data_IF_095376381224
#
_entry.id   IF_095376381224
#
_cell.length_a   1.000
_cell.length_b   1.000
_cell.length_c   1.000
_cell.angle_alpha   90.00
_cell.angle_beta   90.00
_cell.angle_gamma   90.00
#
_symmetry.space_group_name_H-M   'P 1'
#
loop_
_entity.id
_entity.type
_entity.pdbx_description
1 polymer ?
#
# COMPACT_ATOMS: atom_id res chain seq x y z
N UNK A 1 31.70 18.54 -9.61
CA UNK A 1 30.76 18.88 -9.79
C UNK A 1 29.28 17.42 -9.45
N UNK A 2 29.03 17.70 -7.95
CA UNK A 2 28.04 16.25 -7.50
C UNK A 2 26.83 16.75 -8.31
N UNK A 3 26.35 16.13 -9.50
CA UNK A 3 25.36 16.53 -9.75
C UNK A 3 24.15 15.28 -9.13
N UNK A 4 23.42 16.19 -7.54
CA UNK A 4 21.69 14.96 -6.73
C UNK A 4 21.03 14.81 -7.79
N UNK A 5 21.18 13.69 -8.30
CA UNK A 5 20.02 12.94 -8.95
C UNK A 5 19.03 12.86 -8.21
N UNK A 6 17.73 13.53 -8.57
CA UNK A 6 16.83 13.27 -7.38
C UNK A 6 15.22 11.99 -8.36
N UNK A 7 15.25 11.39 -6.78
CA UNK A 7 14.48 10.68 -7.50
C UNK A 7 12.98 10.96 -7.04
N UNK A 8 12.08 10.05 -7.42
CA UNK A 8 10.74 10.28 -7.46
C UNK A 8 9.66 9.06 -6.82
N UNK A 9 9.49 8.80 -5.40
CA UNK A 9 9.27 7.76 -4.89
C UNK A 9 7.97 7.72 -5.12
N UNK A 10 6.86 7.10 -5.45
CA UNK A 10 5.88 6.78 -5.80
C UNK A 10 5.46 5.19 -5.05
N UNK A 11 4.17 4.77 -4.06
CA UNK A 11 3.89 4.31 -3.18
C UNK A 11 2.26 3.64 -3.69
N UNK A 12 2.58 2.40 -4.49
CA UNK A 12 0.81 1.68 -4.96
C UNK A 12 0.30 1.11 -3.60
N UNK A 13 -0.63 1.10 -3.25
CA UNK A 13 -1.88 0.60 -2.65
C UNK A 13 -3.21 0.39 -2.99
N UNK A 14 -3.19 -1.35 -3.10
CA UNK A 14 -5.11 -1.42 -3.59
C UNK A 14 -5.34 -2.49 -2.87
N UNK A 15 -6.25 -3.01 -2.64
CA UNK A 15 -7.20 -3.93 -2.28
C UNK A 15 -7.04 -5.24 -2.59
N UNK A 16 -7.01 -5.26 -4.19
CA UNK A 16 -7.18 -6.13 -5.14
C UNK A 16 -6.07 -6.30 -5.45
N UNK A 17 -5.18 -7.48 -5.82
CA UNK A 17 -3.94 -8.21 -7.01
C UNK A 17 -3.68 -7.71 -7.72
N UNK A 18 -5.01 -7.68 -8.50
CA UNK A 18 -4.95 -7.84 -10.30
C UNK A 18 -5.19 -6.26 -10.21
N UNK A 19 -5.55 -5.26 -9.76
CA UNK A 19 -5.50 -3.21 -9.84
C UNK A 19 -4.30 -3.02 -9.16
N UNK A 20 -3.69 -4.33 -7.96
CA UNK A 20 -1.77 -3.23 -7.80
C UNK A 20 -0.93 -3.70 -9.01
N UNK A 21 -1.15 -4.79 -10.07
CA UNK A 21 -0.48 -5.50 -10.60
C UNK A 21 -0.62 -4.27 -12.40
N UNK A 22 -1.84 -4.09 -12.24
CA UNK A 22 -2.73 -3.26 -13.29
C UNK A 22 -1.33 -1.97 -12.84
N UNK A 23 -1.74 -1.47 -12.10
CA UNK A 23 -0.94 -0.03 -11.41
C UNK A 23 0.54 0.08 -11.28
N UNK A 24 1.51 -0.98 -10.65
CA UNK A 24 2.34 -1.26 -11.74
C UNK A 24 2.58 -1.31 -12.90
N UNK A 25 2.13 -2.05 -13.68
CA UNK A 25 2.57 -2.10 -15.11
C UNK A 25 3.03 -0.78 -15.94
N UNK A 26 1.49 -0.03 -15.51
CA UNK A 26 1.10 1.58 -15.75
C UNK A 26 2.69 2.50 -15.63
N UNK A 27 2.84 2.37 -14.57
CA UNK A 27 4.06 3.00 -14.00
C UNK A 27 5.43 2.10 -14.30
N UNK A 28 5.77 0.96 -14.67
CA UNK A 28 6.72 0.60 -15.06
C UNK A 28 6.89 1.25 -16.58
N UNK A 29 5.99 1.03 -17.34
CA UNK A 29 5.52 1.55 -18.84
C UNK A 29 6.14 3.00 -18.62
N UNK A 30 5.81 3.89 -17.97
CA UNK A 30 6.10 5.26 -17.47
C UNK A 30 7.77 5.81 -16.85
N UNK A 31 8.55 4.33 -17.11
CA UNK A 31 9.95 4.36 -16.75
C UNK A 31 10.02 4.57 -15.01
N UNK A 32 9.05 4.30 -14.19
CA UNK A 32 9.71 3.56 -13.14
C UNK A 32 10.17 2.35 -12.65
N UNK A 33 10.74 2.37 -11.72
CA UNK A 33 11.64 0.98 -11.43
C UNK A 33 11.29 0.69 -9.91
N UNK A 34 10.87 -0.39 -10.08
CA UNK A 34 10.65 -1.16 -8.56
C UNK A 34 11.37 -1.34 -7.64
N UNK A 35 11.56 -0.50 -6.49
CA UNK A 35 12.04 -0.65 -5.18
C UNK A 35 11.60 -2.09 -3.92
N UNK A 36 10.29 -1.91 -3.85
CA UNK A 36 9.43 -2.67 -3.13
C UNK A 36 8.62 -3.84 -4.03
N UNK A 37 8.82 -5.16 -3.88
CA UNK A 37 7.71 -6.17 -4.65
C UNK A 37 6.81 -6.18 -4.12
N UNK A 38 5.66 -6.57 -4.94
CA UNK A 38 4.01 -6.25 -4.70
C UNK A 38 3.75 -7.71 -3.50
N UNK A 39 3.83 -6.79 -2.62
CA UNK A 39 3.64 -7.78 -1.81
C UNK A 39 2.32 -7.71 -0.80
N UNK A 40 1.56 -8.50 -0.25
CA UNK A 40 -0.05 -8.76 0.67
C UNK A 40 0.75 -8.17 1.66
N UNK A 41 -0.46 -7.61 2.52
CA UNK A 41 -0.15 -7.21 3.55
C UNK A 41 -1.49 -6.96 4.35
N UNK A 42 -1.68 -7.98 4.96
CA UNK A 42 -2.48 -8.59 5.86
C UNK A 42 -2.31 -7.35 7.77
N UNK A 43 -3.50 -6.96 7.79
CA UNK A 43 -3.65 -6.43 9.02
C UNK A 43 -4.85 -7.07 9.77
N UNK A 44 -4.92 -7.71 11.18
CA UNK A 44 -5.97 -8.35 11.89
C UNK A 44 -6.33 -6.97 12.51
N UNK A 45 -7.55 -6.19 12.38
CA UNK A 45 -8.15 -5.28 12.99
C UNK A 45 -8.76 -6.00 14.20
N UNK A 46 -9.30 -4.93 15.06
CA UNK A 46 -10.74 -5.75 16.37
C UNK A 46 -11.60 -4.58 15.53
N UNK A 47 -12.85 -5.07 15.75
CA UNK A 47 -13.83 -4.38 15.45
C UNK A 47 -14.76 -4.31 17.24
N UNK A 48 -14.80 -3.56 17.51
CA UNK A 48 -15.52 -2.53 18.42
C UNK A 48 -16.60 -1.81 18.38
N UNK A 49 -17.85 -2.28 19.63
CA UNK A 49 -18.77 -1.87 19.26
C UNK A 49 -18.85 -1.28 20.78
N UNK A 50 -19.94 0.00 21.42
CA UNK A 50 -20.16 0.47 22.28
C UNK A 50 -21.65 0.08 22.39
N UNK A 51 -21.76 -0.07 24.00
CA UNK A 51 -23.14 -0.58 24.35
C UNK A 51 -23.80 0.80 24.56
N UNK A 52 -25.11 0.62 25.46
CA UNK A 52 -25.83 1.50 25.87
C UNK A 52 -24.96 2.31 27.70
N UNK A 53 -24.20 1.45 27.74
CA UNK A 53 -23.54 2.11 28.95
C UNK A 53 -21.84 2.36 28.97
N UNK A 54 -22.05 2.64 27.51
CA UNK A 54 -20.33 3.47 27.36
C UNK A 54 -19.15 1.82 27.14
N UNK A 55 -19.66 0.93 27.56
CA UNK A 55 -18.34 -0.27 27.41
C UNK A 55 -18.30 -0.49 26.05
N UNK A 56 -16.84 -0.70 25.80
CA UNK A 56 -16.18 -1.41 24.40
C UNK A 56 -16.30 -2.72 24.71
N UNK A 57 -17.65 -3.47 23.83
CA UNK A 57 -17.60 -4.66 23.62
C UNK A 57 -16.65 -4.90 22.30
N UNK A 58 -16.41 -6.12 22.32
CA UNK A 58 -15.32 -7.21 21.15
C UNK A 58 -16.35 -7.48 20.73
N UNK A 59 -17.00 -7.38 19.16
CA UNK A 59 -17.29 -8.18 17.97
C UNK A 59 -16.97 -9.15 17.66
N UNK A 60 -15.83 -8.82 16.79
CA UNK A 60 -15.16 -9.86 15.65
C UNK A 60 -13.83 -8.86 15.39
N UNK A 61 -12.82 -10.09 14.53
CA UNK A 61 -11.64 -9.33 14.03
C UNK A 61 -12.18 -9.28 12.79
N UNK A 62 -11.61 -8.19 12.48
CA UNK A 62 -11.79 -7.78 11.11
C UNK A 62 -10.52 -7.90 9.96
N UNK A 63 -10.42 -8.83 9.26
CA UNK A 63 -8.97 -9.22 8.49
C UNK A 63 -9.10 -8.36 6.99
N UNK A 64 -8.01 -7.30 7.42
CA UNK A 64 -8.30 -6.29 6.34
C UNK A 64 -6.60 -6.76 5.62
N UNK A 65 -6.54 -6.95 4.19
CA UNK A 65 -5.39 -7.53 3.31
C UNK A 65 -5.50 -6.06 2.19
N UNK A 66 -4.47 -5.44 2.40
CA UNK A 66 -4.01 -4.36 1.24
C UNK A 66 -2.62 -5.12 0.38
N UNK A 67 -2.96 -4.66 -1.01
CA UNK A 67 -1.67 -4.97 -1.67
C UNK A 67 -0.55 -3.55 -1.49
N UNK A 68 0.58 -4.04 -1.78
CA UNK A 68 1.48 -2.70 -1.52
C UNK A 68 2.55 -3.24 -2.59
N UNK A 69 2.90 -1.94 -3.27
CA UNK A 69 4.16 -2.08 -4.13
C UNK A 69 5.27 -0.75 -3.67
N UNK A 70 6.69 -0.50 -3.34
CA UNK A 70 6.95 1.07 -4.11
C UNK A 70 7.77 0.91 -5.21
N UNK A 71 7.71 2.25 -5.79
CA UNK A 71 8.37 2.55 -7.17
C UNK A 71 9.41 3.46 -6.98
N UNK A 72 10.35 3.49 -7.86
CA UNK A 72 10.88 4.83 -7.99
C UNK A 72 10.78 5.24 -9.64
N UNK A 73 11.40 6.72 -9.57
CA UNK A 73 12.01 7.16 -11.14
C UNK A 73 12.46 7.90 -10.72
N UNK A 74 13.59 8.15 -11.50
CA UNK A 74 14.92 9.04 -12.02
C UNK A 74 14.46 10.61 -12.01
N UNK A 75 14.46 11.58 -11.85
CA UNK A 75 14.15 12.82 -12.46
C UNK A 75 15.35 13.78 -12.72
N UNK A 76 15.46 14.52 -13.82
CA UNK A 76 16.10 14.83 -14.27
C UNK A 76 16.62 16.39 -13.90
#
# INVERSE_FOLDING_TARGET
MITSTRFQDTTVTRKTEKEARQAIDDLLRRGYEVIYPLTQITNDGKQWKRDAYGRNIFIQNTPKSSWKAKLRRVIK
#
